data_IF_215853607780
#
_entry.id   IF_215853607780
#
_cell.length_a   1.000
_cell.length_b   1.000
_cell.length_c   1.000
_cell.angle_alpha   90.00
_cell.angle_beta   90.00
_cell.angle_gamma   90.00
#
_symmetry.space_group_name_H-M   'P 1'
#
loop_
_entity.id
_entity.type
_entity.pdbx_description
1 polymer ?
#
# COMPACT_ATOMS: atom_id res chain seq x y z
N UNK A 1 13.97 -10.50 15.25
CA UNK A 1 13.32 -11.14 14.33
C UNK A 1 12.92 -10.27 13.02
N UNK A 2 13.00 -10.49 11.85
CA UNK A 2 13.00 -9.41 10.80
C UNK A 2 11.30 -10.34 10.27
N UNK A 3 10.36 -9.33 10.54
CA UNK A 3 8.77 -10.01 10.05
C UNK A 3 8.70 -10.05 8.37
N UNK A 4 8.62 -10.86 7.35
CA UNK A 4 8.27 -10.91 6.08
C UNK A 4 7.30 -10.62 5.96
N UNK A 5 6.05 -10.47 6.95
CA UNK A 5 4.53 -10.35 7.26
C UNK A 5 4.13 -9.98 8.55
N UNK A 6 3.39 -8.77 8.71
CA UNK A 6 2.81 -8.35 9.21
C UNK A 6 1.28 -7.73 9.32
N UNK A 7 0.64 -6.97 10.41
CA UNK A 7 -0.43 -6.36 10.77
C UNK A 7 -0.85 -5.25 11.39
N UNK A 8 -1.61 -4.35 11.15
CA UNK A 8 -1.54 -3.19 11.67
C UNK A 8 -3.35 -2.86 12.76
N UNK A 9 -3.82 -3.60 12.58
CA UNK A 9 -4.80 -4.27 13.33
C UNK A 9 -5.55 -4.20 12.11
N UNK A 10 -6.49 -4.38 11.17
CA UNK A 10 -7.69 -4.80 10.59
C UNK A 10 -6.60 -5.15 9.05
N UNK A 11 -5.43 -3.83 9.33
CA UNK A 11 -4.41 -4.14 8.06
C UNK A 11 -3.35 -5.31 8.23
N UNK A 12 -3.12 -6.04 6.60
CA UNK A 12 -2.03 -6.64 6.65
C UNK A 12 -1.03 -6.49 5.43
N UNK A 13 0.22 -6.82 5.55
CA UNK A 13 1.09 -6.81 4.65
C UNK A 13 2.01 -7.96 4.42
N UNK A 14 2.54 -8.12 3.34
CA UNK A 14 3.48 -9.20 3.10
C UNK A 14 4.73 -8.31 2.46
N UNK A 15 5.91 -8.79 2.36
CA UNK A 15 6.99 -8.48 1.70
C UNK A 15 7.58 -9.62 1.01
N UNK A 16 7.59 -10.19 -0.31
CA UNK A 16 8.83 -10.95 -0.92
C UNK A 16 9.97 -10.64 -0.84
N UNK A 17 10.88 -11.18 -0.52
CA UNK A 17 12.70 -11.06 -1.00
C UNK A 17 13.37 -12.57 -1.84
N UNK A 18 14.29 -12.27 -2.40
CA UNK A 18 14.76 -13.81 -3.10
C UNK A 18 14.42 -13.85 -4.26
N UNK A 19 14.50 -14.75 -5.07
CA UNK A 19 14.10 -15.23 -6.47
C UNK A 19 13.26 -14.44 -6.91
N UNK A 20 11.87 -14.24 -6.36
CA UNK A 20 11.20 -13.00 -6.60
C UNK A 20 11.43 -11.61 -5.76
N UNK A 21 10.84 -10.43 -5.97
CA UNK A 21 10.54 -9.21 -5.43
C UNK A 21 9.03 -9.35 -5.70
N UNK A 22 8.24 -9.20 -4.13
CA UNK A 22 7.23 -8.50 -4.29
C UNK A 22 6.88 -7.57 -2.92
N UNK A 23 5.78 -6.96 -2.94
CA UNK A 23 5.10 -6.63 -1.61
C UNK A 23 3.34 -6.46 -1.99
N UNK A 24 2.91 -6.45 -1.02
CA UNK A 24 1.56 -6.31 -1.04
C UNK A 24 0.70 -5.89 0.32
N UNK A 25 0.08 -4.90 0.12
CA UNK A 25 -0.72 -4.42 1.57
C UNK A 25 -2.30 -4.32 1.15
N UNK A 26 -3.04 -4.98 2.52
CA UNK A 26 -4.87 -5.22 2.22
C UNK A 26 -5.24 -4.57 3.47
N UNK A 27 -6.10 -3.46 3.30
CA UNK A 27 -7.02 -2.85 4.43
C UNK A 27 -7.72 -3.65 4.86
N UNK A 28 -8.46 -4.20 5.60
CA UNK A 28 -9.84 -4.85 6.20
C UNK A 28 -10.53 -4.16 6.29
N UNK A 29 -11.80 -4.18 5.83
CA UNK A 29 -12.79 -3.08 5.87
C UNK A 29 -13.41 -3.44 7.66
N UNK A 30 -13.58 -2.18 8.10
CA UNK A 30 -13.75 -2.27 9.61
C UNK A 30 -14.95 -2.14 10.10
N UNK A 31 -16.04 -2.29 9.55
CA UNK A 31 -17.49 -2.24 9.39
C UNK A 31 -17.69 -3.52 9.71
N UNK A 32 -17.28 -4.74 9.37
CA UNK A 32 -17.54 -6.02 9.82
C UNK A 32 -17.32 -6.42 11.39
N UNK A 33 -16.87 -5.42 11.76
CA UNK A 33 -16.83 -5.81 13.67
C UNK A 33 -18.02 -5.62 13.99
N UNK A 34 -19.12 -4.79 13.59
CA UNK A 34 -20.58 -4.74 14.07
C UNK A 34 -21.18 -6.02 13.83
N UNK A 35 -20.99 -7.16 13.05
CA UNK A 35 -21.25 -8.35 12.77
C UNK A 35 -20.64 -9.65 13.52
N UNK A 36 -19.50 -9.03 14.36
CA UNK A 36 -18.83 -9.95 14.87
C UNK A 36 -17.44 -10.68 13.78
N UNK A 37 -17.53 -9.99 12.88
CA UNK A 37 -16.23 -10.49 11.98
C UNK A 37 -15.33 -10.03 11.91
N UNK A 38 -13.85 -10.27 11.79
CA UNK A 38 -12.49 -10.12 12.11
C UNK A 38 -11.99 -9.90 10.51
N UNK A 39 -12.32 -8.61 10.19
CA UNK A 39 -11.93 -7.93 8.66
C UNK A 39 -9.95 -8.49 8.71
N UNK A 40 -9.36 -8.38 9.86
CA UNK A 40 -7.89 -8.13 9.65
C UNK A 40 -7.78 -9.51 9.68
N UNK A 41 -8.68 -10.45 9.72
CA UNK A 41 -8.57 -12.36 9.72
C UNK A 41 -8.15 -12.10 7.80
N UNK A 42 -9.76 -11.53 7.44
CA UNK A 42 -9.40 -11.77 5.86
C UNK A 42 -8.18 -11.11 5.15
N UNK A 43 -7.95 -9.94 5.81
CA UNK A 43 -6.88 -9.19 5.14
C UNK A 43 -5.52 -10.47 5.44
N UNK A 44 -5.43 -10.69 6.22
CA UNK A 44 -3.92 -11.73 6.67
C UNK A 44 -4.09 -12.78 5.80
N UNK A 45 -5.06 -13.52 5.49
CA UNK A 45 -5.30 -14.73 4.59
C UNK A 45 -4.93 -14.56 3.10
N UNK A 46 -5.49 -13.33 2.69
CA UNK A 46 -5.39 -12.67 1.92
C UNK A 46 -3.93 -12.48 1.41
N UNK A 47 -3.51 -11.70 1.92
CA UNK A 47 -2.22 -11.81 2.01
C UNK A 47 -0.81 -12.86 2.03
N UNK A 48 -0.78 -13.35 2.76
CA UNK A 48 -0.37 -14.96 3.15
C UNK A 48 -0.49 -16.02 2.04
N UNK A 49 -2.07 -16.17 1.10
CA UNK A 49 -2.05 -17.00 0.16
C UNK A 49 -1.45 -15.90 -1.49
N UNK A 50 -1.46 -14.48 -0.93
CA UNK A 50 -0.73 -13.81 -1.94
C UNK A 50 0.88 -13.97 -2.26
N UNK A 51 1.66 -13.83 -1.00
CA UNK A 51 2.62 -13.63 -0.76
C UNK A 51 3.42 -15.55 -1.51
N UNK A 52 2.49 -16.80 -0.78
CA UNK A 52 2.67 -17.67 -1.31
C UNK A 52 2.79 -17.93 -2.91
N UNK A 53 1.58 -17.14 -3.35
CA UNK A 53 1.32 -17.48 -5.08
C UNK A 53 2.43 -16.82 -5.56
N UNK A 54 2.99 -15.49 -5.17
CA UNK A 54 4.54 -14.44 -5.63
C UNK A 54 5.52 -15.31 -5.66
N UNK A 55 5.82 -15.99 -4.40
CA UNK A 55 6.92 -16.86 -4.52
C UNK A 55 6.82 -17.57 -5.80
N UNK A 56 6.01 -18.16 -6.79
CA UNK A 56 6.16 -18.82 -7.99
C UNK A 56 5.31 -17.85 -9.30
N UNK A 57 4.56 -16.91 -9.26
CA UNK A 57 3.96 -15.95 -10.20
C UNK A 57 4.66 -14.46 -10.10
N UNK A 58 5.19 -14.38 -11.49
CA UNK A 58 5.52 -12.77 -11.24
C UNK A 58 4.02 -11.82 -12.16
N UNK A 59 3.14 -12.11 -12.28
CA UNK A 59 2.05 -11.34 -12.63
C UNK A 59 0.72 -11.23 -11.07
N UNK A 60 0.86 -9.73 -10.61
CA UNK A 60 0.47 -9.49 -9.83
C UNK A 60 -1.27 -9.70 -9.76
N UNK A 61 -1.75 -9.44 -11.17
CA UNK A 61 -3.38 -9.95 -11.34
C UNK A 61 -3.66 -11.47 -10.91
N UNK A 62 -2.82 -12.58 -11.49
CA UNK A 62 -2.47 -13.80 -11.46
C UNK A 62 -2.46 -14.05 -10.07
N UNK A 63 -1.64 -13.35 -9.04
CA UNK A 63 -1.34 -13.25 -7.89
C UNK A 63 -2.79 -13.01 -6.53
N UNK A 64 -3.01 -12.29 -7.17
CA UNK A 64 -4.81 -11.73 -6.64
C UNK A 64 -5.79 -13.47 -6.26
N UNK A 65 -5.75 -13.26 -7.84
CA UNK A 65 -6.87 -14.54 -8.36
C UNK A 65 -6.54 -15.66 -7.05
N UNK A 66 -4.86 -16.09 -7.30
CA UNK A 66 -4.87 -17.20 -6.56
C UNK A 66 -5.28 -17.03 -4.98
N UNK A 67 -4.82 -15.91 -4.63
CA UNK A 67 -4.74 -15.75 -3.01
C UNK A 67 -6.76 -15.79 -3.05
N UNK A 68 -7.15 -14.77 -3.67
CA UNK A 68 -8.81 -14.71 -3.35
C UNK A 68 -9.83 -16.25 -3.18
N UNK A 69 -9.00 -16.97 -4.49
CA UNK A 69 -9.45 -18.26 -4.94
C UNK A 69 -9.46 -19.48 -3.70
N UNK A 70 -7.88 -19.22 -3.12
CA UNK A 70 -7.76 -19.83 -1.85
C UNK A 70 -8.32 -19.35 -0.58
N UNK A 71 -8.75 -18.55 -0.32
CA UNK A 71 -9.34 -17.78 0.72
C UNK A 71 -10.73 -18.07 0.49
N UNK A 72 -11.32 -17.94 -0.46
CA UNK A 72 -12.79 -18.42 -1.17
C UNK A 72 -12.80 -20.18 -0.84
N UNK A 73 -12.19 -20.86 -0.97
CA UNK A 73 -11.46 -22.47 -0.44
C UNK A 73 -11.65 -22.58 0.87
N UNK A 74 -11.63 -22.00 1.69
CA UNK A 74 -11.18 -21.83 3.24
C UNK A 74 -12.99 -21.18 4.01
N UNK A 75 -13.30 -22.46 5.07
CA UNK A 75 -14.54 -22.85 5.54
C UNK A 75 -13.84 -21.60 6.57
N UNK A 76 -14.87 -20.40 6.97
CA UNK A 76 -14.95 -19.88 8.48
C UNK A 76 -14.42 -18.23 8.14
N UNK A 77 -13.39 -17.86 6.66
CA UNK A 77 -12.56 -16.93 6.52
C UNK A 77 -14.14 -16.12 6.22
N UNK A 78 -13.92 -15.07 7.04
CA UNK A 78 -14.81 -13.66 6.63
C UNK A 78 -14.98 -12.42 6.81
N UNK A 79 -14.99 -11.69 6.03
CA UNK A 79 -14.71 -10.37 5.93
C UNK A 79 -14.68 -9.66 4.40
N UNK A 80 -14.10 -7.96 4.21
CA UNK A 80 -13.66 -8.05 3.06
C UNK A 80 -12.48 -7.26 3.13
N UNK A 81 -11.45 -6.64 2.34
CA UNK A 81 -10.46 -6.20 2.42
C UNK A 81 -9.90 -5.08 0.75
N UNK A 82 -9.73 -4.13 0.62
CA UNK A 82 -9.12 -3.77 -0.59
C UNK A 82 -7.11 -4.79 -0.31
N UNK A 83 -7.16 -4.56 -1.68
CA UNK A 83 -5.61 -5.27 -1.98
C UNK A 83 -4.85 -4.62 -3.31
N UNK A 84 -3.71 -4.62 -2.70
CA UNK A 84 -2.32 -3.92 -3.55
C UNK A 84 -1.49 -5.20 -3.74
N UNK A 85 -0.81 -5.31 -4.70
CA UNK A 85 0.14 -6.01 -5.44
C UNK A 85 1.28 -5.43 -5.96
N UNK A 86 2.27 -5.36 -6.03
CA UNK A 86 3.52 -4.81 -6.73
C UNK A 86 4.36 -5.88 -6.79
N UNK A 87 4.50 -6.44 -7.90
CA UNK A 87 6.11 -6.92 -7.78
C UNK A 87 7.16 -6.58 -9.23
N UNK A 88 8.76 -6.53 -8.80
CA UNK A 88 9.50 -5.75 -9.13
C UNK A 88 9.83 -6.88 -10.53
N UNK A 89 9.58 -6.67 -11.73
CA UNK A 89 10.59 -7.53 -12.99
C UNK A 89 12.17 -6.99 -12.66
N UNK A 90 13.05 -7.11 -12.06
CA UNK A 90 14.56 -6.99 -12.12
C UNK A 90 15.28 -7.03 -13.92
N UNK A 91 14.80 -7.68 -14.40
CA UNK A 91 15.42 -7.78 -15.68
C UNK A 91 14.84 -6.17 -16.89
N UNK A 92 13.25 -6.61 -16.95
CA UNK A 92 12.97 -5.51 -17.67
C UNK A 92 13.24 -4.11 -17.15
N UNK A 93 13.24 -3.95 -15.40
CA UNK A 93 13.12 -2.67 -14.93
C UNK A 93 12.20 -1.67 -14.44
N UNK A 94 11.06 -2.91 -14.54
CA UNK A 94 9.28 -2.69 -14.10
C UNK A 94 9.37 -3.29 -12.99
N UNK A 95 8.03 -2.07 -12.44
CA UNK A 95 7.07 -2.77 -11.31
C UNK A 95 6.00 -3.21 -12.22
N UNK A 96 5.21 -4.01 -11.91
CA UNK A 96 3.91 -4.81 -12.74
C UNK A 96 2.66 -4.88 -11.11
N UNK A 97 1.85 -4.47 -11.06
CA UNK A 97 0.66 -4.29 -10.07
C UNK A 97 -0.23 -4.36 -10.32
N UNK A 98 -1.35 -4.72 -9.28
CA UNK A 98 -2.30 -4.86 -9.69
C UNK A 98 -3.14 -4.22 -7.87
N UNK A 99 -4.39 -3.44 -8.52
CA UNK A 99 -4.97 -2.75 -7.31
C UNK A 99 -6.54 -2.63 -6.92
N UNK A 100 -6.96 -3.62 -5.96
CA UNK A 100 -9.05 -2.87 -6.01
C UNK A 100 -8.52 -2.76 -4.23
N UNK A 101 -9.30 -1.25 -4.56
CA UNK A 101 -9.76 0.03 -3.80
C UNK A 101 -8.40 0.94 -3.44
N UNK A 102 -8.26 1.59 -2.35
CA UNK A 102 -7.70 2.57 -2.27
C UNK A 102 -6.43 2.91 -1.54
N UNK A 103 -5.96 1.03 -1.10
CA UNK A 103 -4.88 1.10 -1.00
C UNK A 103 -3.84 0.93 -2.41
N UNK A 104 -2.62 1.01 -2.01
CA UNK A 104 -1.87 1.66 -3.17
C UNK A 104 -0.26 1.44 -3.28
N UNK A 105 0.30 2.12 -4.17
CA UNK A 105 1.67 2.46 -4.33
C UNK A 105 2.00 3.42 -5.09
N UNK A 106 3.32 4.32 -4.67
CA UNK A 106 3.87 5.17 -5.05
C UNK A 106 5.36 4.98 -5.54
N UNK A 107 5.95 5.37 -6.36
CA UNK A 107 6.86 5.63 -6.91
C UNK A 107 7.59 6.67 -6.98
N UNK A 108 8.67 6.98 -6.01
CA UNK A 108 9.01 8.37 -5.49
C UNK A 108 10.64 8.38 -6.39
N UNK A 109 11.57 9.45 -7.12
CA UNK A 109 12.54 9.47 -7.97
C UNK A 109 13.00 10.94 -7.38
N UNK A 110 14.40 10.50 -7.15
CA UNK A 110 15.30 12.12 -7.30
C UNK A 110 15.56 12.56 -7.88
N UNK A 111 15.09 13.94 -8.27
CA UNK A 111 15.17 14.78 -9.45
C UNK A 111 16.75 15.23 -9.54
N UNK A 112 17.91 14.87 -9.67
CA UNK A 112 19.03 14.97 -9.90
C UNK A 112 19.48 16.34 -10.74
N UNK A 113 18.66 16.56 -11.85
CA UNK A 113 18.61 17.56 -12.86
C UNK A 113 18.38 19.43 -12.92
N UNK A 114 17.83 19.14 -11.83
CA UNK A 114 17.21 21.00 -11.22
C UNK A 114 17.53 20.87 -9.15
N UNK A 115 17.42 22.30 -9.11
CA UNK A 115 16.94 22.78 -7.71
C UNK A 115 15.83 21.98 -7.49
N UNK A 116 15.10 20.90 -7.64
CA UNK A 116 13.97 20.61 -7.69
C UNK A 116 13.89 19.82 -6.53
N UNK A 117 12.87 19.36 -5.94
CA UNK A 117 12.28 18.45 -4.27
C UNK A 117 12.09 17.20 -5.20
N UNK A 118 12.55 16.03 -4.68
CA UNK A 118 12.11 14.76 -4.95
C UNK A 118 10.28 14.79 -5.03
N UNK A 119 9.95 14.03 -5.66
CA UNK A 119 8.52 13.74 -6.28
C UNK A 119 7.78 12.36 -7.02
N UNK A 120 6.52 12.08 -6.49
CA UNK A 120 6.54 10.98 -6.90
C UNK A 120 6.62 11.16 -8.36
N UNK A 121 7.27 10.02 -9.04
CA UNK A 121 7.10 9.84 -10.08
C UNK A 121 5.74 9.07 -10.85
N UNK A 122 5.18 8.57 -9.95
CA UNK A 122 3.99 7.28 -9.84
C UNK A 122 3.16 7.46 -8.48
N UNK A 123 1.98 7.45 -8.82
CA UNK A 123 1.26 7.26 -7.81
C UNK A 123 0.32 6.21 -8.39
N UNK A 124 -0.58 4.85 -7.32
CA UNK A 124 -1.47 4.21 -7.84
C UNK A 124 -3.05 5.43 -7.68
N UNK A 125 -3.77 5.48 -8.91
CA UNK A 125 -5.32 6.08 -8.86
C UNK A 125 -6.12 5.46 -7.32
N UNK A 126 -7.14 5.86 -6.17
CA UNK A 126 -7.68 5.15 -5.50
C UNK A 126 -8.81 4.52 -6.57
N UNK A 127 -9.43 3.42 -6.34
CA UNK A 127 -10.35 2.59 -7.04
C UNK A 127 -11.42 2.91 -6.20
N UNK A 128 -12.74 3.92 -6.10
CA UNK A 128 -14.06 3.83 -5.49
C UNK A 128 -15.01 3.88 -6.16
N UNK A 129 -16.14 3.32 -5.52
CA UNK A 129 -17.95 3.49 -6.27
C UNK A 129 -18.34 4.70 -6.05
N UNK A 130 -18.01 5.56 -5.07
CA UNK A 130 -18.01 6.54 -4.13
C UNK A 130 -17.15 6.85 -3.45
N UNK A 131 -16.99 8.37 -2.70
CA UNK A 131 -15.60 8.67 -2.17
C UNK A 131 -16.15 7.76 -0.77
N UNK A 132 -14.78 7.21 -0.32
CA UNK A 132 -14.82 6.82 0.66
C UNK A 132 -15.72 5.31 0.80
N UNK A 133 -15.87 4.79 -0.53
CA UNK A 133 -16.38 2.77 -0.75
C UNK A 133 -15.62 2.36 -1.60
N UNK A 134 -14.15 2.10 -0.86
CA UNK A 134 -13.45 1.24 -2.40
C UNK A 134 -13.56 0.16 -2.39
N UNK A 135 -13.08 -0.34 -3.67
CA UNK A 135 -13.43 -1.66 -4.46
C UNK A 135 -12.60 -2.33 -3.51
N UNK A 136 -13.32 -3.71 -3.03
CA UNK A 136 -12.78 -4.81 -2.02
C UNK A 136 -12.98 -5.86 -2.58
N UNK A 137 -12.28 -7.23 -2.23
CA UNK A 137 -12.14 -8.15 -2.35
C UNK A 137 -12.96 -8.86 -0.82
N UNK A 138 -14.07 -9.74 -1.22
CA UNK A 138 -14.57 -10.16 0.08
C UNK A 138 -15.77 -11.74 0.05
N UNK A 139 -16.10 -12.08 1.14
CA UNK A 139 -16.86 -13.32 0.96
C UNK A 139 -17.92 -13.27 0.47
N UNK A 140 -18.87 -12.06 0.56
CA UNK A 140 -20.14 -11.77 -0.13
C UNK A 140 -20.60 -11.73 -1.66
N UNK A 141 -21.61 -12.03 -2.08
CA UNK A 141 -21.95 -11.89 -3.69
C UNK A 141 -21.80 -10.46 -4.10
N UNK A 142 -21.80 -9.88 -3.36
CA UNK A 142 -21.09 -7.95 -3.92
C UNK A 142 -19.96 -7.71 -3.87
N UNK A 143 -19.09 -8.17 -3.60
CA UNK A 143 -17.77 -7.97 -3.47
C UNK A 143 -16.88 -7.72 -4.73
N UNK A 144 -15.57 -7.19 -5.17
CA UNK A 144 -15.53 -6.92 -6.24
C UNK A 144 -14.48 -8.12 -6.39
N UNK A 145 -13.98 -8.40 -7.77
CA UNK A 145 -13.04 -9.96 -8.62
C UNK A 145 -12.06 -8.99 -8.81
N UNK A 146 -11.16 -9.89 -8.48
CA UNK A 146 -9.74 -9.76 -9.10
C UNK A 146 -9.55 -9.22 -10.54
N UNK A 147 -10.68 -9.61 -11.18
CA UNK A 147 -10.14 -8.95 -12.68
C UNK A 147 -11.02 -7.63 -12.71
N UNK A 148 -11.59 -6.99 -11.45
CA UNK A 148 -11.74 -5.70 -11.90
C UNK A 148 -10.39 -4.68 -11.20
N UNK A 149 -9.45 -5.90 -10.88
CA UNK A 149 -8.32 -4.33 -10.03
C UNK A 149 -7.61 -3.82 -11.56
N UNK A 150 -7.14 -2.59 -11.12
CA UNK A 150 -6.23 -1.37 -12.12
C UNK A 150 -5.06 -1.85 -11.88
N UNK A 151 -4.99 -2.75 -12.94
CA UNK A 151 -3.14 -3.03 -13.74
C UNK A 151 -2.33 -2.02 -14.02
N UNK A 152 -1.11 -1.94 -13.13
CA UNK A 152 -0.24 -0.96 -13.96
C UNK A 152 0.98 -1.66 -14.14
N UNK A 153 2.06 -1.27 -15.31
CA UNK A 153 3.12 -1.63 -15.65
C UNK A 153 4.12 0.23 -15.37
N UNK A 154 5.15 0.11 -14.81
CA UNK A 154 5.69 1.33 -14.52
C UNK A 154 7.22 0.93 -14.50
N UNK A 155 7.96 1.84 -15.52
CA UNK A 155 8.91 1.93 -15.50
C UNK A 155 9.98 2.00 -14.23
N UNK A 156 10.97 1.52 -13.92
CA UNK A 156 11.90 2.05 -12.15
C UNK A 156 13.33 2.08 -12.88
N UNK A 157 13.97 2.91 -12.35
CA UNK A 157 15.47 3.35 -12.32
C UNK A 157 15.99 2.78 -11.35
N UNK A 158 17.39 2.71 -11.07
CA UNK A 158 18.06 2.62 -9.56
C UNK A 158 18.31 3.56 -8.85
N UNK A 159 17.80 3.66 -7.82
CA UNK A 159 17.70 4.84 -6.76
C UNK A 159 16.13 5.45 -6.54
N UNK A 160 15.12 4.56 -7.63
CA UNK A 160 14.06 5.20 -7.11
C UNK A 160 13.57 3.94 -5.37
N UNK A 161 12.55 4.79 -4.75
CA UNK A 161 11.90 4.14 -3.93
C UNK A 161 10.59 4.13 -4.03
N UNK A 162 9.97 2.32 -3.81
CA UNK A 162 8.88 2.35 -3.53
C UNK A 162 8.26 2.15 -2.11
N UNK A 163 6.89 3.33 -2.00
CA UNK A 163 6.20 3.13 -0.81
C UNK A 163 4.97 2.73 -1.11
N UNK A 164 4.97 1.76 -0.44
CA UNK A 164 3.36 0.86 -0.54
C UNK A 164 2.58 1.23 1.25
N UNK A 165 1.31 1.53 1.04
CA UNK A 165 0.42 1.45 1.84
C UNK A 165 -1.14 1.03 2.02
N UNK A 166 -1.82 1.11 3.27
CA UNK A 166 -3.02 1.45 2.68
C UNK A 166 -3.45 2.96 2.85
N UNK A 167 -4.89 3.43 3.24
CA UNK A 167 -5.71 4.68 2.59
C UNK A 167 -5.29 5.40 4.22
N UNK A 168 -4.59 4.49 4.90
CA UNK A 168 -4.26 5.28 6.55
C UNK A 168 -3.04 5.78 6.37
N UNK A 169 -2.06 5.77 5.45
CA UNK A 169 -1.13 6.38 5.16
C UNK A 169 -1.49 7.73 3.89
N UNK A 170 -1.88 6.93 2.35
CA UNK A 170 -2.53 7.86 1.15
C UNK A 170 -3.41 9.29 1.92
N UNK A 171 -4.33 9.15 3.14
CA UNK A 171 -5.81 9.69 3.16
C UNK A 171 -4.58 10.58 4.52
N UNK A 172 -3.71 10.47 4.95
CA UNK A 172 -3.31 11.70 5.60
C UNK A 172 -1.97 12.18 5.87
N UNK A 173 -1.09 11.54 4.78
CA UNK A 173 0.01 12.50 4.21
C UNK A 173 0.12 12.81 2.59
N UNK A 174 0.39 14.52 2.12
CA UNK A 174 0.79 14.63 0.83
C UNK A 174 2.01 13.85 0.72
N UNK A 175 2.26 12.98 -0.74
CA UNK A 175 3.27 12.71 -1.57
C UNK A 175 4.35 13.67 -1.49
N UNK A 176 4.37 14.99 -0.95
CA UNK A 176 5.34 15.97 -1.31
C UNK A 176 6.30 15.61 0.77
N UNK A 177 4.75 15.24 1.36
CA UNK A 177 5.49 15.11 2.92
C UNK A 177 5.90 13.73 3.18
N UNK A 178 5.44 12.59 2.26
CA UNK A 178 6.21 11.51 2.15
C UNK A 178 7.66 11.46 1.44
N UNK A 179 7.77 12.25 0.64
CA UNK A 179 8.95 12.88 -0.15
C UNK A 179 9.93 12.81 0.73
N UNK A 180 9.33 13.81 1.82
CA UNK A 180 10.64 14.72 2.67
C UNK A 180 11.15 13.52 3.65
N UNK A 181 9.87 12.43 4.28
CA UNK A 181 10.75 11.22 5.02
C UNK A 181 11.49 10.13 4.48
N UNK A 182 11.18 10.37 2.95
CA UNK A 182 11.89 9.22 2.01
C UNK A 182 13.83 10.43 1.67
N UNK A 183 14.04 11.24 2.21
CA UNK A 183 15.05 12.17 2.09
C UNK A 183 16.47 11.37 2.61
N UNK A 184 16.40 10.81 3.83
CA UNK A 184 17.49 9.88 4.25
C UNK A 184 18.01 8.81 3.19
N UNK A 185 17.40 8.30 2.36
CA UNK A 185 17.21 7.03 1.49
C UNK A 185 18.29 7.58 0.20
N UNK A 186 17.90 8.91 -0.35
CA UNK A 186 17.88 9.25 -1.40
C UNK A 186 19.42 10.17 -1.67
N UNK A 187 19.58 10.43 0.28
CA UNK A 187 21.19 11.23 0.92
C UNK A 187 22.32 10.08 1.31
N UNK A 188 21.80 8.51 0.89
CA UNK A 188 22.75 7.42 1.29
C UNK A 188 24.17 7.41 0.22
N UNK A 189 25.14 7.58 1.01
CA UNK A 189 26.17 7.42 -0.18
C UNK A 189 26.22 5.67 -1.25
N UNK A 190 26.80 6.01 -2.22
CA UNK A 190 26.64 4.91 -3.35
C UNK A 190 26.82 3.60 -2.54
N UNK A 191 28.10 3.59 -1.47
CA UNK A 191 28.34 2.61 -1.18
C UNK A 191 28.17 1.70 0.11
N UNK A 192 27.31 2.70 0.79
CA UNK A 192 26.25 2.54 1.58
C UNK A 192 25.11 2.26 1.09
N UNK A 193 24.37 2.50 0.09
CA UNK A 193 23.64 1.97 -0.20
C UNK A 193 23.29 0.60 -1.07
N UNK A 194 24.79 0.31 -1.54
CA UNK A 194 25.01 -0.87 -2.46
C UNK A 194 25.03 -2.25 -1.26
N UNK A 195 24.92 -2.16 0.35
CA UNK A 195 24.95 -2.65 0.97
C UNK A 195 23.50 -3.54 1.65
N UNK A 196 23.05 -4.56 0.87
CA UNK A 196 21.69 -4.17 1.19
C UNK A 196 21.22 -4.42 3.09
N UNK A 197 21.68 -4.80 4.05
CA UNK A 197 21.78 -4.40 4.88
C UNK A 197 21.24 -3.16 5.39
N UNK A 198 22.15 -2.39 5.13
CA UNK A 198 22.54 -0.86 5.17
C UNK A 198 21.05 0.07 4.85
N UNK A 199 20.60 -0.35 3.34
CA UNK A 199 19.95 0.08 2.64
C UNK A 199 18.92 -0.05 3.03
N UNK A 200 18.19 -1.49 3.43
CA UNK A 200 16.95 -2.07 4.62
C UNK A 200 16.83 -1.47 5.60
N UNK A 201 17.53 -1.05 6.77
CA UNK A 201 17.85 -0.59 8.02
C UNK A 201 17.63 1.04 7.90
N UNK A 202 17.95 1.75 6.73
CA UNK A 202 17.31 3.25 5.99
C UNK A 202 16.16 2.99 6.00
N UNK A 203 15.37 2.00 5.09
CA UNK A 203 14.13 1.95 4.50
C UNK A 203 13.24 1.83 5.88
N UNK A 204 13.16 1.19 7.13
CA UNK A 204 12.74 0.49 7.79
C UNK A 204 12.62 2.09 8.56
N UNK A 205 13.47 2.98 8.96
CA UNK A 205 13.52 3.69 9.68
C UNK A 205 12.82 4.96 9.16
N UNK A 206 12.84 5.04 7.62
CA UNK A 206 11.94 5.72 6.84
C UNK A 206 10.47 5.19 6.82
N UNK A 207 10.20 4.04 6.70
CA UNK A 207 8.84 2.98 6.97
C UNK A 207 8.33 3.82 8.56
N UNK A 208 9.17 3.36 9.68
CA UNK A 208 8.44 4.01 10.91
C UNK A 208 8.21 5.17 11.28
N UNK A 209 9.18 6.27 10.02
CA UNK A 209 8.64 7.85 10.80
C UNK A 209 7.61 8.28 9.47
N UNK A 210 7.53 7.48 7.97
CA UNK A 210 5.76 7.33 7.62
C UNK A 210 5.08 7.52 8.43
N UNK A 211 5.20 6.01 8.97
CA UNK A 211 3.86 5.73 9.91
C UNK A 211 3.48 6.84 10.80
N UNK A 212 4.43 7.41 12.00
CA UNK A 212 4.40 7.78 12.83
C UNK A 212 4.03 9.35 12.69
N UNK A 213 4.36 9.91 11.43
CA UNK A 213 4.11 11.26 10.49
C UNK A 213 2.26 11.06 10.25
N UNK A 214 1.73 9.82 9.54
CA UNK A 214 0.23 9.93 9.15
C UNK A 214 -0.39 9.48 10.46
N UNK A 215 -0.01 8.69 11.52
CA UNK A 215 -0.86 8.66 12.71
C UNK A 215 -0.77 9.80 13.65
N UNK A 216 0.58 10.83 13.58
CA UNK A 216 -0.21 12.19 14.12
C UNK A 216 -1.17 13.23 13.23
N UNK A 217 -0.29 13.25 11.89
CA UNK A 217 -1.69 14.03 10.88
C UNK A 217 -3.17 13.04 11.50
N UNK A 218 -3.71 11.83 11.62
CA UNK A 218 -4.77 11.07 11.70
C UNK A 218 -5.82 11.65 12.65
N UNK A 219 -5.04 12.37 13.80
CA UNK A 219 -5.40 12.35 14.66
C UNK A 219 -5.21 14.29 15.33
N UNK A 220 -4.84 15.10 14.44
CA UNK A 220 -5.06 15.96 14.30
C UNK A 220 -6.25 16.87 13.47
N UNK A 221 -7.11 17.06 14.47
CA UNK A 221 -8.35 17.85 13.75
C UNK A 221 -8.79 18.82 13.04
N UNK A 222 -7.75 19.66 13.28
CA UNK A 222 -7.49 21.11 12.17
C UNK A 222 -6.65 20.84 10.96
N UNK A 223 -5.75 19.78 10.40
CA UNK A 223 -4.82 19.97 9.67
C UNK A 223 -5.61 19.45 8.02
N UNK A 224 -5.20 20.07 7.36
CA UNK A 224 -5.66 19.96 5.77
C UNK A 224 -5.10 18.36 5.87
N UNK A 225 -5.95 18.00 5.39
CA UNK A 225 -4.82 16.34 4.79
C UNK A 225 -5.24 16.09 3.03
N UNK A 226 -4.98 14.70 2.55
CA UNK A 226 -5.44 14.48 1.37
C UNK A 226 -7.06 14.13 1.54
N UNK A 227 -7.24 13.29 2.69
CA UNK A 227 -8.68 13.40 2.45
C UNK A 227 -9.57 14.46 3.13
N UNK A 228 -9.16 15.27 3.83
CA UNK A 228 -10.09 16.77 4.01
C UNK A 228 -10.25 17.26 3.11
N UNK A 229 -9.21 17.35 2.04
CA UNK A 229 -9.11 18.06 0.81
C UNK A 229 -9.43 17.47 -0.29
N UNK A 230 -10.23 15.88 -0.57
CA UNK A 230 -10.76 15.11 -1.47
C UNK A 230 -12.29 15.22 -0.77
N UNK A 231 -12.68 15.14 0.75
CA UNK A 231 -14.18 15.65 0.95
C UNK A 231 -14.56 16.55 1.40
N UNK A 232 -13.68 17.91 0.95
CA UNK A 232 -14.43 19.32 0.66
C UNK A 232 -14.29 19.16 -0.54
N UNK A 233 -13.98 18.26 -1.46
CA UNK A 233 -13.94 18.83 -3.63
C UNK A 233 -15.07 17.56 -3.53
N UNK A 234 -15.51 16.72 -3.05
CA UNK A 234 -16.47 15.60 -3.21
C UNK A 234 -17.98 16.46 -2.63
N UNK A 235 -17.86 17.07 -1.62
CA UNK A 235 -19.46 17.41 -0.89
C UNK A 235 -19.33 18.63 -0.83
N UNK A 236 -18.89 19.64 -1.74
CA UNK A 236 -18.54 21.24 -1.72
C UNK A 236 -18.84 21.82 -0.34
N UNK A 237 -17.83 21.66 0.31
CA UNK A 237 -18.25 21.79 1.79
C UNK A 237 -16.66 22.17 2.26
N UNK A 238 -16.19 22.76 3.55
CA UNK A 238 -15.25 22.71 3.96
C UNK A 238 -14.76 21.92 4.94
N UNK A 239 -13.97 20.38 4.67
CA UNK A 239 -13.98 19.65 5.88
C UNK A 239 -12.42 19.77 6.37
N UNK A 240 -12.26 19.62 7.49
CA UNK A 240 -10.70 19.68 8.21
C UNK A 240 -10.66 18.40 9.45
N UNK A 241 -9.26 18.49 9.33
CA UNK A 241 -8.72 17.22 9.73
C UNK A 241 -8.18 16.03 9.08
N UNK A 242 -7.32 14.87 9.67
CA UNK A 242 -7.34 13.55 9.82
C UNK A 242 -8.33 12.64 9.68
N UNK A 243 -7.74 11.78 9.04
CA UNK A 243 -8.92 10.30 8.84
C UNK A 243 -8.27 9.45 9.83
N UNK A 244 -8.76 9.29 11.03
CA UNK A 244 -8.27 8.41 11.92
C UNK A 244 -8.06 6.81 11.60
N UNK A 245 -7.70 6.17 10.99
CA UNK A 245 -7.48 4.58 10.50
C UNK A 245 -5.95 3.66 10.92
N UNK A 246 -6.18 2.50 11.01
CA UNK A 246 -5.00 1.93 10.83
C UNK A 246 -4.17 2.24 9.56
N UNK A 247 -2.65 2.10 10.13
CA UNK A 247 -1.26 2.57 9.40
C UNK A 247 -0.65 1.25 8.75
N UNK A 248 -0.76 0.87 7.57
CA UNK A 248 0.35 0.26 6.96
C UNK A 248 1.83 0.78 6.30
#
# INVERSE_FOLDING_TARGET
VRREEGHAGEDAYFVLRGGQHALGVADGVYLWRDQGIDAGEFAREIMGAAKSAAAALDDPLEVLRVARQAVRDRTGVRGSCTACVVSLDCRAGVLRSANVGDSGYAVFRLNTQRSSPTRAAFHTPQQEHSFGCPYQLGHHDGASEPEEAQVATVSVDEGDVVVAGSDGLWDNLFNSEIAEHLRPLFDLDPATAARPAHAEAAAAECARALVAAAMHASNDRRRETPYSRGASEEFDMIYSGGKRDDIT
#
